data_IF_249510808181
#
_entry.id   IF_249510808181
#
_cell.length_a   1.000
_cell.length_b   1.000
_cell.length_c   1.000
_cell.angle_alpha   90.00
_cell.angle_beta   90.00
_cell.angle_gamma   90.00
#
_symmetry.space_group_name_H-M   'P 1'
#
loop_
_entity.id
_entity.type
_entity.pdbx_description
1 polymer ?
#
# COMPACT_ATOMS: atom_id res chain seq x y z
N UNK A 1 34.32 23.02 -12.69
CA UNK A 1 33.63 23.12 -13.76
C UNK A 1 31.70 22.44 -13.64
N UNK A 2 32.29 21.09 -12.61
CA UNK A 2 31.17 20.26 -11.97
C UNK A 2 30.10 20.91 -11.54
N UNK A 3 30.36 21.76 -10.67
CA UNK A 3 29.14 22.56 -9.87
C UNK A 3 28.18 23.25 -10.66
N UNK A 4 28.92 24.11 -11.40
CA UNK A 4 28.00 24.75 -12.09
C UNK A 4 26.98 24.25 -13.09
N UNK A 5 27.50 23.18 -13.87
CA UNK A 5 26.64 22.14 -14.37
C UNK A 5 25.29 20.89 -13.44
N UNK A 6 25.38 20.94 -12.20
CA UNK A 6 24.91 20.67 -11.28
C UNK A 6 23.86 21.66 -10.67
N UNK A 7 24.33 22.87 -10.51
CA UNK A 7 23.93 24.01 -10.04
C UNK A 7 22.84 24.00 -11.30
N UNK A 8 22.93 24.06 -12.54
CA UNK A 8 22.06 24.29 -13.63
C UNK A 8 21.36 23.22 -13.98
N UNK A 9 21.45 21.99 -13.37
CA UNK A 9 20.26 20.85 -14.04
C UNK A 9 19.38 21.20 -12.71
N UNK A 10 19.91 21.00 -11.46
CA UNK A 10 18.57 21.35 -10.51
C UNK A 10 18.24 22.59 -10.39
N UNK A 11 18.41 24.04 -10.91
CA UNK A 11 17.57 24.85 -11.06
C UNK A 11 16.51 25.21 -12.31
N UNK A 12 17.01 24.62 -13.26
CA UNK A 12 16.42 23.83 -14.46
C UNK A 12 15.21 23.04 -14.78
N UNK A 13 15.54 21.89 -14.01
CA UNK A 13 14.97 20.48 -13.75
C UNK A 13 13.85 20.44 -12.83
N UNK A 14 13.86 21.30 -11.76
CA UNK A 14 13.75 20.98 -10.28
C UNK A 14 12.47 21.60 -10.51
N UNK A 15 11.90 22.92 -11.03
CA UNK A 15 11.09 23.54 -11.99
C UNK A 15 9.55 22.90 -12.37
N UNK A 16 10.26 22.28 -13.29
CA UNK A 16 9.56 21.51 -14.31
C UNK A 16 9.00 20.61 -13.95
N UNK A 17 9.80 19.46 -13.08
CA UNK A 17 9.75 18.27 -12.80
C UNK A 17 8.34 18.22 -11.72
N UNK A 18 8.35 19.47 -11.05
CA UNK A 18 7.29 19.78 -9.58
C UNK A 18 5.81 19.40 -10.18
N UNK A 19 5.29 20.53 -11.06
CA UNK A 19 4.07 20.09 -11.55
C UNK A 19 3.80 18.64 -12.09
N UNK A 20 4.74 17.93 -12.79
CA UNK A 20 3.97 16.33 -13.61
C UNK A 20 3.85 15.56 -12.16
N UNK A 21 4.96 15.88 -11.26
CA UNK A 21 5.08 14.78 -10.18
C UNK A 21 3.93 15.06 -8.79
N UNK A 22 2.92 16.65 -8.89
CA UNK A 22 1.80 16.64 -8.43
C UNK A 22 0.85 16.28 -8.92
N UNK A 23 0.97 16.26 -10.51
CA UNK A 23 -0.42 15.37 -11.56
C UNK A 23 -0.27 13.80 -11.24
N UNK A 24 0.80 13.48 -10.97
CA UNK A 24 1.04 12.06 -10.94
C UNK A 24 0.61 11.39 -9.21
N UNK A 25 1.02 11.96 -8.46
CA UNK A 25 0.43 12.32 -7.23
C UNK A 25 -1.34 12.17 -6.98
N UNK A 26 -2.08 13.51 -7.78
CA UNK A 26 -2.81 13.26 -8.27
C UNK A 26 -4.14 12.22 -8.31
N UNK A 27 -3.15 11.95 -9.39
CA UNK A 27 -3.79 10.27 -10.10
C UNK A 27 -3.90 9.13 -9.35
N UNK A 28 -3.24 9.48 -8.54
CA UNK A 28 -2.69 7.78 -7.72
C UNK A 28 -3.73 7.65 -6.54
N UNK A 29 -3.81 9.01 -6.09
CA UNK A 29 -5.04 9.37 -5.11
C UNK A 29 -5.82 9.14 -5.28
N UNK A 30 -6.67 9.77 -6.67
CA UNK A 30 -8.37 9.07 -6.92
C UNK A 30 -8.23 7.77 -7.43
N UNK A 31 -7.05 6.74 -7.93
CA UNK A 31 -6.79 5.22 -8.12
C UNK A 31 -7.57 4.57 -6.16
N UNK A 32 -6.66 5.32 -5.67
CA UNK A 32 -6.76 4.76 -4.81
C UNK A 32 -8.11 4.76 -3.98
N UNK A 33 -8.89 5.79 -3.74
CA UNK A 33 -10.12 5.75 -3.20
C UNK A 33 -11.05 5.45 -4.27
N UNK A 34 -10.92 5.38 -5.16
CA UNK A 34 -11.55 4.43 -6.01
C UNK A 34 -11.28 2.77 -5.78
N UNK A 35 -10.17 1.95 -5.21
CA UNK A 35 -9.96 0.93 -4.76
C UNK A 35 -10.95 1.14 -3.34
N UNK A 36 -10.60 2.10 -2.61
CA UNK A 36 -10.97 2.20 -1.31
C UNK A 36 -12.60 1.78 -1.35
N UNK A 37 -12.74 2.43 -2.08
CA UNK A 37 -14.47 2.45 -2.06
C UNK A 37 -15.30 1.21 -2.73
N UNK A 38 -14.20 0.29 -3.94
CA UNK A 38 -14.65 -1.08 -4.06
C UNK A 38 -14.47 -2.36 -3.04
N UNK A 39 -13.30 -1.84 -2.52
CA UNK A 39 -13.08 -2.85 -1.13
C UNK A 39 -14.07 -1.98 -0.08
N UNK A 40 -14.70 -1.43 0.22
CA UNK A 40 -15.75 -1.42 1.23
C UNK A 40 -16.86 -1.50 1.38
N UNK A 41 -17.05 -1.62 -0.42
CA UNK A 41 -18.68 -2.21 -0.98
C UNK A 41 -18.30 -4.10 -1.12
N UNK A 42 -17.50 -4.25 -1.55
CA UNK A 42 -17.09 -5.87 -1.50
C UNK A 42 -17.19 -6.42 -0.18
N UNK A 43 -16.79 -5.63 1.15
CA UNK A 43 -17.00 -5.77 2.42
C UNK A 43 -18.35 -5.70 3.37
N UNK A 44 -19.36 -5.16 3.04
CA UNK A 44 -20.77 -5.17 3.14
C UNK A 44 -21.19 -6.03 2.10
N UNK A 45 -20.91 -6.04 0.74
CA UNK A 45 -22.08 -7.39 0.26
C UNK A 45 -21.42 -8.98 0.42
N UNK A 46 -20.43 -9.18 1.26
CA UNK A 46 -20.41 -10.71 1.38
C UNK A 46 -19.44 -10.94 2.50
N UNK A 47 -20.39 -11.62 3.13
CA UNK A 47 -20.45 -12.34 4.81
C UNK A 47 -19.07 -13.40 4.87
N UNK A 48 -18.39 -13.90 4.00
CA UNK A 48 -17.47 -15.28 3.91
C UNK A 48 -16.63 -14.74 5.17
N UNK A 49 -15.89 -15.48 5.50
CA UNK A 49 -14.52 -14.98 6.44
C UNK A 49 -13.19 -15.12 5.64
N UNK A 50 -13.06 -15.72 4.86
CA UNK A 50 -12.47 -16.04 3.70
C UNK A 50 -12.58 -14.87 2.47
N UNK A 51 -13.40 -14.16 2.26
CA UNK A 51 -13.49 -13.28 1.23
C UNK A 51 -13.16 -11.61 2.19
N UNK A 52 -13.31 -11.84 3.33
CA UNK A 52 -13.41 -10.89 4.25
C UNK A 52 -11.59 -10.40 4.53
N UNK A 53 -11.28 -11.50 4.64
CA UNK A 53 -9.36 -11.79 4.73
C UNK A 53 -8.74 -11.59 3.41
N UNK A 54 -9.13 -12.02 2.64
CA UNK A 54 -8.92 -11.44 1.32
C UNK A 54 -9.03 -9.78 0.86
N UNK A 55 -9.80 -9.07 1.12
CA UNK A 55 -10.33 -7.89 1.13
C UNK A 55 -9.05 -7.26 2.36
N UNK A 56 -8.91 -7.70 3.09
CA UNK A 56 -7.99 -7.01 4.20
C UNK A 56 -6.73 -6.58 3.47
N UNK A 57 -6.03 -8.00 3.06
CA UNK A 57 -4.49 -8.29 2.79
C UNK A 57 -4.64 -7.05 1.61
N UNK A 58 -5.50 -7.49 0.54
CA UNK A 58 -5.79 -6.64 -0.30
C UNK A 58 -5.68 -5.11 -0.43
N UNK A 59 -6.55 -4.22 0.66
CA UNK A 59 -6.52 -3.36 1.28
C UNK A 59 -4.89 -2.98 1.95
N UNK A 60 -4.54 -3.63 2.34
CA UNK A 60 -3.26 -3.47 3.44
C UNK A 60 -2.29 -2.96 2.47
N UNK A 61 -2.13 -4.15 1.28
CA UNK A 61 -0.93 -3.61 0.11
C UNK A 61 -1.19 -2.61 -0.35
N UNK A 62 -2.55 -1.79 -1.01
CA UNK A 62 -2.67 -0.71 -1.54
C UNK A 62 -2.30 0.70 -0.73
N UNK A 63 -2.27 0.44 0.89
CA UNK A 63 -1.79 0.92 1.82
C UNK A 63 -0.59 1.61 2.04
N UNK A 64 0.47 0.36 2.09
CA UNK A 64 1.75 0.20 1.83
C UNK A 64 1.98 0.70 0.74
N UNK A 65 1.46 0.50 -0.44
CA UNK A 65 2.49 0.86 -1.61
C UNK A 65 1.92 2.45 -1.98
N UNK A 66 0.59 2.99 -1.00
CA UNK A 66 0.38 4.67 -1.09
C UNK A 66 1.29 5.20 -0.08
N UNK A 67 2.05 4.53 1.14
CA UNK A 67 2.98 5.26 1.81
C UNK A 67 4.44 5.01 1.04
N UNK A 68 4.65 4.03 0.40
CA UNK A 68 6.01 4.08 -0.53
C UNK A 68 5.90 5.38 -1.23
N UNK A 69 4.63 5.52 -1.51
CA UNK A 69 4.95 6.90 -3.35
C UNK A 69 5.05 8.14 -2.42
N UNK A 70 4.51 8.27 -1.15
CA UNK A 70 4.22 9.22 -0.58
C UNK A 70 5.67 9.55 0.21
N UNK A 71 6.32 8.63 0.80
CA UNK A 71 7.89 8.34 1.08
C UNK A 71 8.63 9.38 -0.27
N UNK A 72 8.38 8.26 -1.51
CA UNK A 72 9.06 9.07 -2.98
C UNK A 72 9.04 10.35 -3.18
N UNK A 73 7.96 10.90 -2.84
CA UNK A 73 7.48 12.24 -2.63
C UNK A 73 7.71 13.62 -1.49
N UNK A 74 8.20 12.65 -0.40
CA UNK A 74 8.55 13.47 0.57
C UNK A 74 10.55 13.67 0.75
N UNK A 75 10.72 12.63 -0.52
CA UNK A 75 12.37 12.52 -0.44
C UNK A 75 13.44 11.87 0.97
N UNK A 76 12.28 11.43 1.89
CA UNK A 76 12.15 11.02 3.25
C UNK A 76 12.52 9.58 3.45
N UNK A 77 13.22 8.40 3.31
CA UNK A 77 13.29 7.46 3.41
C UNK A 77 12.82 7.00 4.96
N UNK A 78 12.60 7.27 5.81
CA UNK A 78 11.67 6.91 6.88
C UNK A 78 10.42 6.34 6.52
N UNK A 79 9.63 7.04 5.78
CA UNK A 79 8.62 6.22 5.09
C UNK A 79 8.13 4.84 4.48
N UNK A 80 9.48 4.76 4.03
CA UNK A 80 9.78 3.55 3.24
C UNK A 80 9.33 1.72 4.47
N UNK A 81 10.42 2.96 5.43
CA UNK A 81 10.72 1.58 6.67
C UNK A 81 9.21 1.22 7.00
N UNK A 82 8.20 2.47 7.21
CA UNK A 82 7.15 2.61 7.69
C UNK A 82 6.26 1.01 7.17
N UNK A 83 6.61 1.31 5.62
CA UNK A 83 5.24 1.19 4.18
C UNK A 83 5.62 -0.99 4.47
N UNK A 84 7.03 -1.00 4.88
CA UNK A 84 7.54 -2.45 4.90
C UNK A 84 7.14 -3.16 5.97
N UNK A 85 7.37 -2.32 7.21
CA UNK A 85 6.49 -2.75 8.78
C UNK A 85 5.22 -3.12 8.36
N UNK A 86 4.43 -2.42 7.13
CA UNK A 86 2.96 -2.68 7.32
C UNK A 86 2.86 -3.97 6.10
N UNK A 87 3.21 -4.39 5.38
CA UNK A 87 3.32 -4.89 4.54
C UNK A 87 3.29 -6.54 4.87
N UNK A 88 4.70 -6.71 5.73
CA UNK A 88 5.09 -8.10 6.93
C UNK A 88 3.63 -7.77 7.21
N UNK A 89 3.31 -6.84 8.19
CA UNK A 89 1.97 -7.68 9.30
C UNK A 89 0.91 -7.82 8.47
N UNK A 90 0.90 -7.16 7.54
CA UNK A 90 -0.48 -8.06 6.56
C UNK A 90 -0.02 -9.55 6.58
N UNK A 91 0.86 -9.85 6.09
CA UNK A 91 1.25 -11.47 5.60
C UNK A 91 1.11 -12.23 6.95
N UNK A 92 1.61 -11.81 7.93
CA UNK A 92 1.81 -12.46 9.41
C UNK A 92 0.40 -12.81 9.56
N UNK A 93 -0.39 -11.65 9.80
CA UNK A 93 -1.99 -11.72 10.28
C UNK A 93 -2.88 -12.66 9.27
N UNK A 94 -2.47 -11.98 7.59
CA UNK A 94 -3.53 -13.08 6.46
C UNK A 94 -2.78 -14.72 7.26
N UNK A 95 -1.54 -15.06 7.14
CA UNK A 95 -1.15 -16.85 7.13
C UNK A 95 -1.71 -16.96 8.51
N UNK A 96 -1.38 -16.23 10.05
CA UNK A 96 -1.84 -16.63 11.32
C UNK A 96 -3.45 -17.06 11.50
N UNK A 97 -3.99 -16.59 10.69
CA UNK A 97 -5.35 -16.30 10.61
C UNK A 97 -5.95 -18.04 9.81
N UNK A 98 -5.06 -18.05 8.58
CA UNK A 98 -5.55 -18.72 7.61
C UNK A 98 -5.37 -20.31 8.43
N UNK A 99 -3.93 -20.09 9.17
CA UNK A 99 -3.72 -21.54 10.29
C UNK A 99 -4.25 -21.90 11.31
N UNK A 100 -5.33 -20.73 11.96
CA UNK A 100 -6.09 -20.97 13.05
C UNK A 100 -7.40 -21.79 12.21
N UNK A 101 -7.93 -21.38 11.43
CA UNK A 101 -9.30 -21.78 10.61
C UNK A 101 -9.10 -23.12 10.34
N UNK A 102 -8.08 -23.79 9.90
CA UNK A 102 -7.47 -24.76 9.55
C UNK A 102 -6.84 -25.99 10.18
N UNK A 103 -6.54 -25.18 11.57
CA UNK A 103 -6.23 -26.33 12.69
C UNK A 103 -7.95 -26.51 13.64
N UNK A 104 -9.03 -25.53 13.40
CA UNK A 104 -10.21 -25.53 14.26
C UNK A 104 -10.92 -26.55 13.26
N UNK A 105 -10.50 -26.35 11.93
CA UNK A 105 -11.24 -27.76 11.03
C UNK A 105 -10.92 -29.04 10.94
N UNK A 106 -9.64 -29.13 11.68
CA UNK A 106 -8.97 -30.64 11.65
C UNK A 106 -9.71 -31.09 13.35
N UNK A 107 -9.53 -30.72 14.22
CA UNK A 107 -9.99 -30.75 15.57
C UNK A 107 -11.55 -31.35 15.30
N UNK A 108 -12.64 -31.27 14.41
CA UNK A 108 -13.85 -31.50 14.57
C UNK A 108 -13.82 -32.68 13.71
N UNK A 109 -13.24 -32.82 13.17
CA UNK A 109 -12.74 -33.82 11.68
C UNK A 109 -12.60 -35.41 12.36
N UNK A 110 -12.04 -35.32 13.96
CA UNK A 110 -11.36 -36.51 15.07
C UNK A 110 -11.90 -36.69 16.56
N UNK A 111 -13.58 -36.17 16.18
CA UNK A 111 -14.24 -36.51 17.38
C UNK A 111 -15.79 -36.93 16.15
#
# INVERSE_FOLDING_TARGET
>A
MLCNFLAMTTTIVYPTVKPILKIMLNIFLIIISLFICLITYLFISKTDIFTNLLILNSFTTLASLFICCLGLYSGNSSYLDIAIIYFLLSFIATNGYLKYFINESNEKKTD
#
